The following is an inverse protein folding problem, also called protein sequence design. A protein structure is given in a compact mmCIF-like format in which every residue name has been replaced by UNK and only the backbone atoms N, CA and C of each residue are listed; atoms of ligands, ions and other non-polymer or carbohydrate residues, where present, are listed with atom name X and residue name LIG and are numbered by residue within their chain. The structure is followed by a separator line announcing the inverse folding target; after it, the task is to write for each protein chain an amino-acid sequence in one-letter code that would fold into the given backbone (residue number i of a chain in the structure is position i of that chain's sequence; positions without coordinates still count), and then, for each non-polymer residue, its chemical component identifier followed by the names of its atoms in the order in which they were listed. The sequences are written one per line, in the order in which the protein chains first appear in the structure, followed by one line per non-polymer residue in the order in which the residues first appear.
data_IF_525282764937
#
_entry.id   IF_525282764937
#
_cell.length_a   1.000
_cell.length_b   1.000
_cell.length_c   1.000
_cell.angle_alpha   90.00
_cell.angle_beta   90.00
_cell.angle_gamma   90.00
#
_symmetry.space_group_name_H-M   'P 1'
#
loop_
_entity.id
_entity.type
_entity.pdbx_description
1 polymer ?
#
# COMPACT_ATOMS: atom_id res chain seq x y z
N UNK A 1 43.61 -42.51 38.48
CA UNK A 1 42.67 -40.80 37.80
C UNK A 1 41.07 -40.60 37.52
N UNK A 2 40.65 -40.43 38.56
CA UNK A 2 38.54 -40.47 38.07
C UNK A 2 38.24 -39.14 37.49
N UNK A 3 38.37 -39.14 36.50
CA UNK A 3 37.43 -37.86 35.66
C UNK A 3 36.31 -37.59 36.13
N UNK A 4 35.98 -36.57 36.84
CA UNK A 4 34.73 -36.21 37.49
C UNK A 4 34.26 -35.29 36.25
N UNK A 5 33.14 -36.02 35.77
CA UNK A 5 32.17 -35.12 34.16
C UNK A 5 31.16 -34.44 35.18
N UNK A 6 31.99 -32.79 35.34
CA UNK A 6 30.70 -31.82 35.73
C UNK A 6 29.80 -31.94 34.74
N UNK A 7 28.30 -32.65 34.75
CA UNK A 7 26.98 -32.38 34.72
C UNK A 7 27.23 -30.78 34.54
N UNK A 8 27.16 -30.05 33.52
CA UNK A 8 26.60 -28.48 33.35
C UNK A 8 25.39 -28.42 33.04
N UNK A 9 24.50 -28.37 34.16
CA UNK A 9 22.92 -28.38 33.87
C UNK A 9 22.34 -27.28 33.12
N UNK A 10 21.90 -27.44 32.16
CA UNK A 10 21.69 -26.26 30.64
C UNK A 10 20.21 -25.96 31.50
N UNK A 11 20.64 -24.56 31.79
CA UNK A 11 19.20 -23.97 32.29
C UNK A 11 18.32 -23.94 30.96
N UNK A 12 17.21 -24.70 30.71
CA UNK A 12 16.75 -24.76 29.94
C UNK A 12 15.52 -22.81 30.75
N UNK A 13 15.97 -22.12 29.06
CA UNK A 13 15.36 -20.99 28.94
C UNK A 13 14.17 -20.59 29.69
N UNK A 14 14.00 -20.15 30.82
CA UNK A 14 12.87 -19.30 31.06
C UNK A 14 11.89 -19.16 29.85
N UNK A 15 10.52 -19.30 29.90
CA UNK A 15 10.11 -18.79 28.93
C UNK A 15 9.48 -17.40 28.95
N UNK A 16 10.13 -16.44 28.56
CA UNK A 16 9.42 -15.45 28.72
C UNK A 16 7.94 -15.15 29.14
N UNK A 17 7.85 -13.60 29.41
CA UNK A 17 6.49 -13.38 30.15
C UNK A 17 5.84 -13.52 28.43
N UNK A 18 4.63 -14.14 28.18
CA UNK A 18 3.71 -14.53 26.78
C UNK A 18 2.72 -12.79 26.61
N UNK A 19 3.04 -12.23 25.87
CA UNK A 19 2.61 -11.12 25.49
C UNK A 19 1.27 -11.60 25.28
N UNK A 20 0.25 -11.42 26.01
CA UNK A 20 -1.24 -11.26 26.10
C UNK A 20 -1.74 -9.42 26.33
N UNK A 21 -2.89 -9.21 25.71
CA UNK A 21 -3.96 -8.02 25.86
C UNK A 21 -3.35 -7.60 27.47
N UNK A 22 -3.14 -7.97 28.85
CA UNK A 22 -3.39 -8.01 29.95
C UNK A 22 -2.00 -7.44 30.40
N UNK A 23 -1.13 -8.19 29.84
CA UNK A 23 0.73 -7.60 29.82
C UNK A 23 1.16 -6.70 28.76
N UNK A 24 0.40 -6.44 27.80
CA UNK A 24 0.70 -5.27 26.88
C UNK A 24 0.68 -4.07 27.52
N UNK A 25 1.74 -3.50 26.98
CA UNK A 25 1.67 -1.90 27.45
C UNK A 25 1.41 -1.24 26.20
N UNK A 26 0.49 -0.25 26.58
CA UNK A 26 -0.43 0.82 25.53
C UNK A 26 0.97 1.30 25.37
N UNK A 27 0.75 1.66 23.94
CA UNK A 27 2.03 2.78 22.92
C UNK A 27 1.05 2.92 21.67
N UNK A 28 1.78 3.95 20.89
CA UNK A 28 1.40 4.45 19.60
C UNK A 28 2.22 4.04 18.22
N UNK A 29 1.80 3.43 17.47
CA UNK A 29 2.62 3.34 16.03
C UNK A 29 3.93 4.94 15.91
N UNK A 30 3.51 5.88 15.91
CA UNK A 30 4.31 7.08 15.83
C UNK A 30 4.90 7.50 16.36
N UNK A 31 5.06 7.15 17.75
CA UNK A 31 5.83 6.88 18.91
C UNK A 31 7.15 6.16 18.70
N UNK A 32 7.09 4.62 18.18
CA UNK A 32 7.76 3.82 18.18
C UNK A 32 8.30 4.07 16.72
N UNK A 33 7.62 4.44 15.89
CA UNK A 33 8.34 4.62 14.32
C UNK A 33 9.93 5.82 14.30
N UNK A 34 9.32 7.00 15.23
CA UNK A 34 9.74 7.79 15.73
C UNK A 34 11.20 7.51 16.68
N UNK A 35 11.35 6.61 17.34
CA UNK A 35 12.24 6.12 18.51
C UNK A 35 11.75 4.92 19.01
N UNK A 36 12.44 3.91 18.06
CA UNK A 36 12.08 2.45 18.15
C UNK A 36 12.83 1.39 19.64
N UNK A 37 13.58 2.51 19.85
CA UNK A 37 14.88 1.23 20.97
C UNK A 37 14.26 1.17 22.17
N UNK A 38 13.46 2.21 22.96
CA UNK A 38 13.03 1.97 23.54
C UNK A 38 11.78 0.94 23.78
N UNK A 39 10.92 0.37 22.63
CA UNK A 39 10.18 -0.41 22.54
C UNK A 39 10.53 -1.73 21.67
N UNK A 40 11.60 -2.11 21.34
CA UNK A 40 11.98 -3.29 20.41
C UNK A 40 12.24 -4.54 21.97
N UNK A 41 11.60 -5.81 21.60
CA UNK A 41 11.25 -6.63 22.27
C UNK A 41 10.34 -6.17 23.58
N UNK A 42 9.60 -5.55 23.14
CA UNK A 42 8.74 -5.19 24.61
C UNK A 42 7.21 -5.38 23.97
N UNK A 43 6.12 -6.17 24.45
CA UNK A 43 5.04 -6.58 24.45
C UNK A 43 4.00 -5.40 24.23
N UNK A 44 3.58 -4.92 23.68
CA UNK A 44 2.81 -3.74 23.26
C UNK A 44 1.57 -3.82 22.73
N UNK A 45 0.59 -2.66 23.37
CA UNK A 45 -1.05 -2.56 22.56
C UNK A 45 -0.60 -1.37 21.88
N UNK A 46 -1.81 -1.61 20.48
CA UNK A 46 -1.94 -0.41 19.92
C UNK A 46 -3.22 -0.40 20.08
N UNK A 47 -4.22 0.57 19.84
CA UNK A 47 -5.28 1.06 19.01
C UNK A 47 -5.30 1.70 17.86
N UNK A 48 -6.15 1.32 16.58
CA UNK A 48 -6.22 1.83 15.35
C UNK A 48 -7.11 0.87 14.36
N UNK A 49 -6.56 0.71 13.28
CA UNK A 49 -7.11 -0.20 12.37
C UNK A 49 -5.75 -0.88 11.52
N UNK A 50 -6.60 -1.95 10.82
CA UNK A 50 -5.74 -3.29 10.65
C UNK A 50 -6.09 -2.87 8.79
N UNK A 51 -5.43 -3.32 8.30
CA UNK A 51 -5.69 -3.44 6.32
C UNK A 51 -4.39 -5.06 6.28
N UNK A 52 -4.97 -5.81 5.28
CA UNK A 52 -4.07 -6.57 4.77
C UNK A 52 -2.50 -7.42 6.39
N UNK A 53 -1.32 -6.87 6.09
CA UNK A 53 -0.94 -7.40 7.20
C UNK A 53 -0.10 -6.20 7.74
N UNK A 54 -0.89 -5.02 7.54
CA UNK A 54 -0.04 -3.77 8.39
C UNK A 54 -1.50 -3.06 9.45
N UNK A 55 -1.17 -2.58 10.24
CA UNK A 55 -1.49 -1.41 11.29
C UNK A 55 -1.37 -0.13 10.92
N UNK A 56 -2.56 0.62 11.31
CA UNK A 56 -2.44 2.10 11.12
C UNK A 56 -2.79 2.97 12.24
N UNK A 57 -2.21 3.87 13.19
CA UNK A 57 -2.55 4.71 13.81
C UNK A 57 -4.21 5.44 14.00
N UNK A 58 -3.97 6.41 12.46
CA UNK A 58 -5.16 7.06 11.77
C UNK A 58 -5.38 6.90 10.42
N UNK A 59 -5.84 7.54 9.77
CA UNK A 59 -5.86 7.83 8.16
C UNK A 59 -4.19 8.09 8.20
N UNK A 60 -3.90 9.71 8.52
CA UNK A 60 -2.69 9.85 8.10
C UNK A 60 -1.34 8.95 8.43
N UNK A 61 -1.44 7.87 9.09
CA UNK A 61 -1.17 6.20 9.15
C UNK A 61 -0.83 5.44 8.03
N UNK A 62 -2.33 6.08 7.01
CA UNK A 62 -1.94 5.11 6.40
C UNK A 62 -1.82 5.89 4.95
N UNK A 63 -1.78 7.06 4.61
CA UNK A 63 -1.13 8.12 3.66
C UNK A 63 0.09 8.36 4.09
N UNK A 64 0.64 7.81 5.03
CA UNK A 64 2.04 7.91 5.56
C UNK A 64 2.94 7.04 5.17
N UNK A 65 1.98 5.58 4.91
CA UNK A 65 2.65 4.56 4.58
C UNK A 65 2.96 4.21 2.96
N UNK A 66 1.54 4.85 2.34
CA UNK A 66 1.84 5.02 0.89
C UNK A 66 3.56 5.93 0.24
N UNK A 67 3.33 7.06 0.88
CA UNK A 67 4.75 7.50 0.62
C UNK A 67 5.75 7.66 1.61
N UNK A 68 5.97 6.74 2.73
CA UNK A 68 6.90 6.10 3.62
C UNK A 68 7.82 4.76 3.09
N UNK A 69 7.22 4.51 2.41
CA UNK A 69 7.93 3.89 1.44
C UNK A 69 9.10 4.28 0.80
N UNK A 70 9.40 5.93 0.91
CA UNK A 70 10.37 6.36 -0.02
C UNK A 70 10.88 7.83 0.74
N UNK A 71 10.66 7.42 2.41
CA UNK A 71 11.12 8.95 3.10
C UNK A 71 12.03 7.92 4.08
N UNK A 72 13.07 8.46 5.15
CA UNK A 72 13.84 8.36 6.11
C UNK A 72 13.18 7.91 7.80
N UNK A 73 11.29 8.00 7.42
CA UNK A 73 10.76 7.78 8.44
C UNK A 73 9.80 6.63 8.45
N UNK A 74 10.89 5.50 7.91
CA UNK A 74 10.15 3.95 8.62
C UNK A 74 8.86 4.31 9.59
N UNK A 75 7.60 3.72 9.30
CA UNK A 75 6.61 3.28 10.36
C UNK A 75 5.67 4.56 10.92
N UNK A 76 6.06 5.62 10.91
CA UNK A 76 5.38 6.94 11.18
C UNK A 76 4.18 6.65 10.91
N UNK A 77 3.68 6.29 11.66
CA UNK A 77 1.83 6.05 12.38
C UNK A 77 1.45 4.44 11.70
N UNK A 78 2.08 3.95 11.46
CA UNK A 78 1.65 2.29 10.83
C UNK A 78 2.50 1.56 11.09
N UNK A 79 2.34 0.24 11.09
CA UNK A 79 3.01 -1.01 11.25
C UNK A 79 3.45 -2.64 10.39
N UNK A 80 4.15 -3.15 10.32
CA UNK A 80 4.23 -4.35 9.78
C UNK A 80 3.46 -5.53 10.82
N UNK A 81 2.55 -6.51 10.25
CA UNK A 81 1.98 -7.51 11.26
C UNK A 81 2.30 -9.04 10.83
N UNK A 82 3.43 -9.34 11.56
CA UNK A 82 3.04 -11.34 11.41
C UNK A 82 1.82 -12.15 12.29
N UNK A 83 0.80 -12.67 11.74
CA UNK A 83 -0.36 -13.52 12.13
C UNK A 83 0.39 -14.52 12.56
N UNK A 84 0.54 -15.37 13.55
CA UNK A 84 0.55 -16.60 13.83
C UNK A 84 -0.17 -17.65 12.85
N UNK A 85 -1.40 -16.82 12.73
CA UNK A 85 -2.66 -17.98 11.60
C UNK A 85 -2.68 -17.07 10.44
N UNK A 86 -2.61 -17.31 9.45
CA UNK A 86 -2.68 -17.08 7.89
C UNK A 86 -4.26 -16.74 7.87
N UNK A 87 -5.09 -17.14 8.35
CA UNK A 87 -6.51 -16.71 7.94
C UNK A 87 -7.02 -15.63 8.87
N UNK A 88 -6.06 -15.09 9.99
CA UNK A 88 -6.27 -13.69 10.17
C UNK A 88 -6.38 -12.56 9.22
N UNK A 89 -5.54 -12.58 8.38
CA UNK A 89 -5.51 -11.46 7.60
C UNK A 89 -6.87 -12.32 6.58
N UNK A 90 -7.44 -10.22 6.61
CA UNK A 90 -7.91 -9.88 5.67
C UNK A 90 -7.69 -8.58 4.77
N UNK A 91 -8.81 -8.27 3.76
CA UNK A 91 -8.06 -7.19 2.86
C UNK A 91 -9.11 -6.02 3.45
N UNK A 92 -10.17 -6.22 4.23
CA UNK A 92 -10.78 -5.21 4.68
C UNK A 92 -10.42 -4.28 5.95
N UNK A 93 -10.20 -2.97 6.01
CA UNK A 93 -9.84 -2.22 6.99
C UNK A 93 -10.87 -2.17 8.05
N UNK A 94 -10.21 -2.72 8.91
CA UNK A 94 -11.12 -2.87 10.12
C UNK A 94 -10.36 -2.36 11.37
N UNK A 95 -11.20 -1.29 11.90
CA UNK A 95 -11.19 -1.03 13.45
C UNK A 95 -10.76 -2.21 14.23
N UNK A 96 -9.41 -1.95 15.14
CA UNK A 96 -8.84 -2.87 15.74
C UNK A 96 -7.98 -2.72 17.13
N UNK A 97 -7.91 -3.13 18.35
CA UNK A 97 -7.03 -3.31 19.22
C UNK A 97 -5.33 -4.27 18.70
N UNK A 98 -4.65 -3.98 18.54
CA UNK A 98 -3.63 -5.09 18.41
C UNK A 98 -2.66 -5.04 19.14
N UNK A 99 -1.91 -6.31 19.29
CA UNK A 99 -0.80 -6.40 20.38
C UNK A 99 0.42 -7.51 20.07
N UNK A 100 1.44 -6.89 20.40
CA UNK A 100 2.53 -8.19 19.95
C UNK A 100 4.13 -8.04 20.71
N UNK A 101 4.79 -8.70 20.43
CA UNK A 101 6.30 -7.81 20.46
C UNK A 101 6.80 -6.93 19.71
N UNK A 102 7.24 -6.01 19.80
CA UNK A 102 7.57 -5.37 18.62
C UNK A 102 8.94 -5.91 18.00
N UNK A 103 9.20 -6.16 16.64
CA UNK A 103 10.40 -6.26 16.38
C UNK A 103 10.87 -5.17 14.88
N UNK A 104 12.16 -5.25 14.79
CA UNK A 104 12.71 -4.45 13.43
C UNK A 104 13.84 -5.48 12.57
N UNK A 105 12.69 -5.88 11.19
CA UNK A 105 13.29 -6.28 10.33
C UNK A 105 15.02 -6.31 9.98
N UNK A 106 15.28 -5.18 9.84
CA UNK A 106 16.27 -5.10 9.69
C UNK A 106 17.84 -5.15 10.85
N UNK A 107 17.46 -5.05 11.55
CA UNK A 107 18.10 -5.80 13.14
C UNK A 107 17.71 -7.33 13.28
N UNK A 108 16.60 -7.70 12.84
CA UNK A 108 16.64 -9.44 12.96
C UNK A 108 17.28 -9.94 12.12
N UNK A 109 17.34 -9.50 10.75
CA UNK A 109 18.00 -10.30 9.24
C UNK A 109 19.69 -10.11 9.42
N UNK A 110 19.73 -9.21 10.08
CA UNK A 110 21.23 -9.13 10.42
C UNK A 110 22.07 -9.51 11.30
N UNK A 111 20.92 -9.51 12.31
CA UNK A 111 21.50 -10.79 13.85
C UNK A 111 21.11 -12.10 13.40
N UNK A 112 20.65 -12.51 12.44
CA UNK A 112 20.08 -13.72 12.17
C UNK A 112 21.39 -13.74 10.76
N UNK A 113 22.02 -13.34 10.15
CA UNK A 113 23.21 -13.30 9.24
C UNK A 113 24.19 -13.57 9.92
N UNK A 114 24.35 -12.77 11.20
CA UNK A 114 25.39 -12.80 11.69
C UNK A 114 26.32 -14.25 12.49
N UNK A 115 24.64 -15.08 12.62
CA UNK A 115 24.32 -16.26 13.68
C UNK A 115 24.26 -17.57 12.30
N UNK A 116 24.32 -16.96 11.52
CA UNK A 116 24.17 -18.44 10.96
C UNK A 116 25.56 -18.56 9.89
N UNK A 117 25.98 -19.98 10.28
CA UNK A 117 26.84 -20.58 9.60
C UNK A 117 27.42 -20.63 8.35
N UNK A 118 28.01 -21.17 7.70
CA UNK A 118 28.80 -21.36 6.59
C UNK A 118 27.61 -21.88 5.58
N UNK A 119 27.35 -21.82 4.64
CA UNK A 119 26.23 -22.58 3.12
C UNK A 119 24.72 -22.51 4.10
N UNK A 120 24.54 -21.17 4.65
CA UNK A 120 23.31 -21.16 5.37
C UNK A 120 22.85 -19.76 4.82
N UNK A 121 21.24 -19.59 3.64
CA UNK A 121 20.90 -18.94 3.33
C UNK A 121 20.14 -18.16 4.70
N UNK A 122 20.02 -17.03 5.13
CA UNK A 122 18.90 -16.24 5.52
C UNK A 122 17.76 -15.32 4.85
N UNK A 123 16.93 -15.80 4.78
CA UNK A 123 15.84 -14.94 4.09
C UNK A 123 14.64 -14.58 5.47
N UNK A 124 14.35 -13.10 4.85
CA UNK A 124 13.41 -12.51 5.30
C UNK A 124 11.93 -12.83 4.57
N UNK A 125 11.55 -13.61 5.07
CA UNK A 125 9.90 -13.70 4.51
C UNK A 125 8.66 -12.48 4.98
N UNK A 126 7.41 -12.89 4.59
CA UNK A 126 6.29 -11.66 4.33
C UNK A 126 6.57 -10.55 4.32
N UNK A 127 6.11 -9.87 6.01
CA UNK A 127 6.19 -8.23 5.41
C UNK A 127 7.65 -7.80 4.85
N UNK A 128 8.60 -8.38 6.20
CA UNK A 128 9.97 -7.66 6.26
C UNK A 128 10.47 -8.00 4.84
N UNK A 129 9.94 -9.00 3.99
CA UNK A 129 10.70 -9.25 2.73
C UNK A 129 10.63 -8.05 1.80
N UNK A 130 9.14 -7.66 1.73
CA UNK A 130 8.94 -6.31 0.92
C UNK A 130 9.10 -4.80 1.77
N UNK A 131 8.94 -4.80 2.71
CA UNK A 131 8.81 -3.32 3.35
C UNK A 131 9.74 -2.96 3.89
N UNK A 132 10.21 -4.10 4.99
CA UNK A 132 11.12 -4.09 5.99
C UNK A 132 10.60 -2.80 7.33
N UNK A 133 11.28 -2.36 8.16
CA UNK A 133 11.20 -1.49 9.78
C UNK A 133 10.54 -2.19 10.38
N UNK A 134 9.81 -1.52 11.21
CA UNK A 134 8.88 -2.49 12.57
C UNK A 134 7.77 -2.94 12.17
N UNK A 135 7.70 -4.34 13.10
CA UNK A 135 7.05 -5.32 12.72
C UNK A 135 6.59 -5.65 14.21
N UNK A 136 5.03 -6.42 14.09
CA UNK A 136 4.23 -6.73 15.95
C UNK A 136 4.83 -8.14 15.54
N UNK A 137 5.45 -9.18 16.22
CA UNK A 137 5.21 -10.96 16.23
C UNK A 137 5.20 -11.36 17.54
N UNK A 138 4.08 -12.51 17.73
CA UNK A 138 3.24 -12.46 16.77
C UNK A 138 1.94 -11.57 16.92
N UNK A 139 1.47 -10.79 16.07
CA UNK A 139 0.66 -9.95 16.18
C UNK A 139 -1.26 -10.83 15.98
N UNK A 140 -1.82 -10.64 17.51
CA UNK A 140 -2.77 -10.44 17.49
C UNK A 140 -3.91 -9.57 17.42
N UNK A 141 -5.07 -9.67 17.13
CA UNK A 141 -6.12 -7.66 16.90
C UNK A 141 -7.14 -8.63 17.27
N UNK A 142 -7.93 -8.14 18.28
CA UNK A 142 -9.39 -7.80 18.44
C UNK A 142 -10.10 -6.56 17.34
N UNK A 143 -10.66 -7.39 16.49
CA UNK A 143 -11.67 -6.31 15.65
C UNK A 143 -12.87 -6.00 16.34
N UNK A 144 -12.87 -4.34 16.48
CA UNK A 144 -14.06 -3.61 16.80
C UNK A 144 -14.90 -3.72 15.80
N UNK A 145 -15.11 -3.49 14.71
CA UNK A 145 -15.83 -3.26 13.16
C UNK A 145 -15.15 -2.88 12.37
N UNK A 146 -15.97 -3.09 10.97
CA UNK A 146 -15.45 -2.06 10.02
C UNK A 146 -14.90 -0.47 10.26
N UNK A 147 -13.91 -0.02 9.49
CA UNK A 147 -13.51 1.18 9.61
C UNK A 147 -13.83 1.93 8.25
N UNK A 148 -14.63 2.98 8.26
CA UNK A 148 -14.55 3.83 7.21
C UNK A 148 -14.03 5.79 7.75
N UNK A 149 -13.25 6.12 6.32
CA UNK A 149 -12.42 6.45 6.79
C UNK A 149 -12.81 7.94 4.99
N UNK A 150 -12.78 9.34 5.46
CA UNK A 150 -12.84 9.94 4.39
C UNK A 150 -11.73 9.90 3.96
N UNK A 151 -11.86 9.84 2.17
CA UNK A 151 -10.83 10.56 1.71
C UNK A 151 -10.24 11.65 1.84
N UNK A 152 -8.51 11.64 2.05
CA UNK A 152 -7.96 13.25 2.49
C UNK A 152 -7.96 14.12 0.91
N UNK A 153 -8.34 15.36 0.80
CA UNK A 153 -8.62 15.85 -0.61
C UNK A 153 -8.27 17.21 0.02
N UNK A 154 -7.84 18.13 -1.32
CA UNK A 154 -7.51 19.54 -1.25
C UNK A 154 -5.84 20.12 -1.38
N UNK A 155 -5.26 21.38 -1.91
CA UNK A 155 -4.06 21.12 -1.84
C UNK A 155 -3.11 20.92 -0.17
N UNK A 156 -4.32 21.27 1.17
CA UNK A 156 -3.62 21.63 2.33
C UNK A 156 -3.59 20.02 2.81
N UNK A 157 -4.36 18.88 2.49
CA UNK A 157 -3.89 17.49 2.05
C UNK A 157 -2.98 16.76 1.83
N UNK A 158 -2.91 17.97 0.50
CA UNK A 158 -1.58 16.91 -0.79
C UNK A 158 -0.26 17.68 0.08
N UNK A 159 0.07 18.47 0.19
CA UNK A 159 0.64 19.06 0.82
C UNK A 159 1.35 17.92 2.15
N UNK A 160 0.12 17.44 2.95
CA UNK A 160 0.70 16.61 4.61
C UNK A 160 0.57 15.80 4.40
N UNK A 161 -0.12 14.89 3.32
CA UNK A 161 -0.69 13.59 3.16
C UNK A 161 -0.05 12.87 1.63
N UNK A 162 -0.13 13.73 0.87
CA UNK A 162 0.13 13.30 -0.66
C UNK A 162 1.50 13.09 -1.23
N UNK A 163 1.78 12.16 -1.66
CA UNK A 163 2.68 11.12 -2.89
C UNK A 163 2.53 11.51 -4.24
N UNK A 164 1.43 12.26 -4.58
CA UNK A 164 1.46 12.62 -5.96
C UNK A 164 1.45 13.88 -6.34
N UNK A 165 2.13 14.61 -7.37
CA UNK A 165 2.20 15.61 -7.87
C UNK A 165 1.94 15.58 -8.70
N UNK A 166 0.81 16.82 -9.46
CA UNK A 166 0.33 17.63 -10.93
C UNK A 166 1.17 17.19 -11.44
N UNK A 167 1.22 17.18 -12.96
CA UNK A 167 1.90 17.64 -13.90
C UNK A 167 1.94 19.02 -13.44
N UNK A 168 2.72 20.00 -14.66
CA UNK A 168 3.22 21.33 -14.70
C UNK A 168 4.26 21.68 -15.53
N UNK A 169 4.75 23.14 -15.35
CA UNK A 169 5.67 23.34 -15.99
C UNK A 169 7.61 22.97 -15.37
N UNK A 170 7.64 22.42 -15.98
CA UNK A 170 8.66 21.54 -15.57
C UNK A 170 8.96 20.42 -15.37
N UNK A 171 7.53 19.81 -14.98
CA UNK A 171 7.01 18.14 -14.62
C UNK A 171 6.32 17.61 -15.54
N UNK A 172 6.44 17.46 -16.85
CA UNK A 172 5.25 17.10 -17.92
C UNK A 172 5.47 15.53 -18.20
N UNK A 173 4.39 15.31 -18.32
CA UNK A 173 4.31 13.72 -18.53
C UNK A 173 5.31 13.59 -19.71
N UNK A 174 5.96 12.80 -19.75
CA UNK A 174 6.45 11.54 -21.32
C UNK A 174 5.62 11.77 -22.01
N UNK A 175 5.80 11.68 -23.56
CA UNK A 175 5.65 11.54 -24.59
C UNK A 175 4.65 9.67 -24.70
N UNK A 176 5.54 8.68 -24.07
CA UNK A 176 4.81 8.00 -23.84
C UNK A 176 3.38 7.67 -22.84
N UNK A 177 3.58 8.24 -21.99
CA UNK A 177 2.88 8.38 -21.39
C UNK A 177 0.97 8.77 -21.50
N UNK A 178 1.17 10.10 -22.03
CA UNK A 178 0.59 10.68 -22.85
C UNK A 178 -0.23 9.78 -24.11
N UNK A 179 0.85 9.40 -25.11
CA UNK A 179 0.03 8.21 -25.64
C UNK A 179 -0.51 6.91 -25.27
N UNK A 180 -0.11 6.85 -24.33
CA UNK A 180 -1.08 5.12 -23.40
C UNK A 180 -2.11 5.63 -22.95
N UNK A 181 -2.48 6.91 -22.46
CA UNK A 181 -3.55 7.51 -22.32
C UNK A 181 -4.50 7.72 -23.63
N UNK A 182 -4.39 8.28 -24.73
CA UNK A 182 -4.46 8.44 -25.90
C UNK A 182 -5.18 7.00 -26.65
N UNK A 183 -4.19 6.23 -26.41
CA UNK A 183 -4.81 5.00 -26.60
C UNK A 183 -5.44 4.09 -25.91
N UNK A 184 -5.47 4.20 -24.34
CA UNK A 184 -6.62 3.53 -24.01
C UNK A 184 -7.84 4.13 -24.15
N UNK A 185 -8.07 5.79 -24.37
CA UNK A 185 -9.68 6.34 -24.83
C UNK A 185 -10.11 5.64 -26.06
N UNK A 186 -8.83 5.15 -26.94
CA UNK A 186 -9.37 4.84 -28.71
C UNK A 186 -9.63 3.60 -28.49
N UNK A 187 -9.26 2.73 -27.47
CA UNK A 187 -9.35 1.50 -27.65
C UNK A 187 -10.79 1.18 -26.55
N UNK A 188 -11.29 2.02 -25.57
CA UNK A 188 -12.51 2.10 -24.75
C UNK A 188 -13.32 2.68 -25.78
N UNK A 189 -13.28 3.20 -26.33
CA UNK A 189 -14.30 3.64 -27.33
C UNK A 189 -14.47 3.54 -28.52
N UNK A 190 -13.77 2.27 -29.27
CA UNK A 190 -13.64 1.39 -30.45
C UNK A 190 -14.12 0.16 -29.67
N UNK A 191 -13.89 -0.19 -28.51
CA UNK A 191 -14.70 -1.61 -27.59
C UNK A 191 -14.08 -2.13 -27.94
N UNK A 192 -12.50 -2.29 -28.30
CA UNK A 192 -11.54 -3.38 -28.36
C UNK A 192 -11.13 -4.09 -27.26
N UNK A 193 -12.03 -5.05 -26.71
CA UNK A 193 -12.12 -5.41 -25.69
C UNK A 193 -10.43 -6.44 -25.40
N UNK A 194 -10.25 -6.93 -26.86
CA UNK A 194 -8.67 -7.79 -26.87
C UNK A 194 -7.18 -6.73 -26.67
N UNK A 195 -7.70 -5.61 -27.09
CA UNK A 195 -6.81 -4.53 -27.33
C UNK A 195 -6.30 -3.77 -25.87
N UNK A 196 -7.77 -3.17 -24.90
CA UNK A 196 -7.90 -3.32 -23.53
C UNK A 196 -7.31 -4.34 -22.62
N UNK A 197 -7.10 -5.15 -22.98
CA UNK A 197 -6.35 -6.56 -22.55
C UNK A 197 -4.75 -6.94 -22.30
N UNK A 198 -4.78 -6.35 -23.62
CA UNK A 198 -3.08 -6.54 -23.92
C UNK A 198 -3.05 -4.84 -23.12
N UNK A 199 -3.44 -4.05 -23.40
CA UNK A 199 -2.65 -2.45 -22.46
C UNK A 199 -2.54 -2.99 -20.65
N UNK A 200 -4.10 -2.82 -20.32
CA UNK A 200 -4.34 -2.51 -18.95
C UNK A 200 -4.37 -4.22 -18.24
N UNK A 201 -3.72 -4.15 -17.10
CA UNK A 201 -3.79 -5.27 -16.42
C UNK A 201 -4.31 -4.70 -15.10
N UNK A 202 -4.84 -5.77 -14.15
CA UNK A 202 -4.99 -5.59 -12.61
C UNK A 202 -3.88 -5.00 -12.30
N UNK A 203 -3.41 -4.26 -11.20
CA UNK A 203 -2.39 -3.47 -10.38
C UNK A 203 -2.31 -4.94 -9.13
N UNK A 204 -3.45 -5.22 -8.04
CA UNK A 204 -3.66 -5.32 -7.06
C UNK A 204 -3.40 -7.13 -7.64
N UNK A 205 -2.32 -7.69 -7.96
CA UNK A 205 -1.94 -8.91 -7.78
C UNK A 205 -2.70 -9.96 -6.91
N UNK A 206 -2.48 -9.51 -5.86
CA UNK A 206 -3.16 -10.53 -4.35
C UNK A 206 -4.04 -11.13 -4.24
N UNK A 207 -4.85 -11.09 -5.66
CA UNK A 207 -6.21 -12.16 -5.39
C UNK A 207 -5.97 -12.90 -6.54
N UNK A 208 -5.18 -14.14 -6.11
CA UNK A 208 -4.87 -15.55 -6.90
C UNK A 208 -6.23 -16.26 -7.14
N UNK A 209 -7.29 -16.03 -6.70
CA UNK A 209 -8.77 -16.20 -6.91
C UNK A 209 -9.60 -15.74 -8.32
N UNK A 210 -9.38 -14.38 -8.62
CA UNK A 210 -9.96 -13.60 -9.78
C UNK A 210 -8.92 -13.60 -10.53
N UNK A 211 -9.40 -13.93 -11.47
CA UNK A 211 -10.55 -14.85 -12.45
C UNK A 211 -9.47 -15.87 -13.27
N UNK A 212 -10.25 -16.86 -13.44
CA UNK A 212 -9.96 -17.98 -14.15
C UNK A 212 -10.19 -17.77 -15.73
N UNK A 213 -11.14 -16.77 -16.10
CA UNK A 213 -11.61 -16.68 -16.86
C UNK A 213 -11.83 -15.11 -17.14
N UNK A 214 -10.61 -14.50 -17.90
CA UNK A 214 -10.46 -13.07 -17.96
C UNK A 214 -11.56 -11.98 -18.89
N UNK A 215 -12.83 -12.82 -18.79
CA UNK A 215 -13.55 -12.37 -19.58
C UNK A 215 -14.89 -11.18 -18.30
N UNK A 216 -14.38 -11.11 -17.12
CA UNK A 216 -15.44 -10.39 -16.42
C UNK A 216 -14.37 -9.89 -16.00
N UNK A 217 -12.91 -9.18 -15.93
CA UNK A 217 -12.40 -8.24 -16.34
C UNK A 217 -12.08 -7.69 -17.49
N UNK A 218 -12.29 -8.31 -18.68
CA UNK A 218 -12.47 -7.66 -19.69
C UNK A 218 -13.68 -6.72 -20.11
N UNK A 219 -14.81 -7.82 -19.37
CA UNK A 219 -16.06 -6.72 -19.46
C UNK A 219 -16.10 -5.84 -18.80
N UNK A 220 -15.55 -5.43 -17.38
CA UNK A 220 -15.40 -4.34 -17.10
C UNK A 220 -14.47 -3.59 -17.28
N UNK A 221 -13.54 -3.81 -18.21
CA UNK A 221 -12.55 -2.77 -19.15
C UNK A 221 -13.33 -2.37 -20.12
N UNK A 222 -14.26 -2.96 -20.41
CA UNK A 222 -15.14 -2.44 -21.66
C UNK A 222 -16.24 -1.36 -21.22
N UNK A 223 -16.27 -1.05 -19.99
CA UNK A 223 -17.35 -0.08 -19.40
C UNK A 223 -18.64 -0.91 -19.26
N UNK A 224 -18.59 -2.06 -19.23
CA UNK A 224 -19.97 -2.74 -18.91
C UNK A 224 -20.75 -2.93 -17.59
N UNK A 225 -21.83 -3.13 -17.35
CA UNK A 225 -22.05 -3.70 -15.73
C UNK A 225 -22.36 -2.20 -14.90
N UNK A 226 -20.90 -2.49 -13.78
CA UNK A 226 -21.03 -1.24 -12.69
C UNK A 226 -19.77 -0.78 -12.97
N UNK A 227 -19.12 -0.94 -13.94
CA UNK A 227 -17.64 -0.37 -14.43
C UNK A 227 -17.71 1.39 -14.45
N UNK A 228 -16.62 1.85 -13.84
CA UNK A 228 -16.37 3.18 -13.69
C UNK A 228 -16.02 3.69 -15.24
N UNK A 229 -15.52 3.04 -15.88
CA UNK A 229 -15.13 3.49 -17.38
C UNK A 229 -16.12 3.83 -18.29
N UNK A 230 -17.56 3.40 -18.22
CA UNK A 230 -18.53 3.59 -18.97
C UNK A 230 -18.83 5.35 -19.16
N UNK A 231 -18.43 6.01 -18.37
CA UNK A 231 -19.15 7.51 -18.56
C UNK A 231 -17.58 7.95 -19.75
N UNK A 232 -16.56 7.49 -19.87
CA UNK A 232 -15.65 7.89 -20.50
C UNK A 232 -15.79 7.40 -21.96
N UNK A 233 -16.82 6.24 -22.70
CA UNK A 233 -17.24 5.92 -23.45
C UNK A 233 -17.71 7.00 -24.89
N UNK A 234 -18.22 7.89 -23.95
CA UNK A 234 -19.27 8.48 -24.70
C UNK A 234 -18.70 10.04 -24.64
N UNK A 235 -17.58 10.52 -23.45
CA UNK A 235 -17.09 11.48 -23.50
C UNK A 235 -16.41 11.92 -24.35
N UNK A 236 -16.74 12.73 -25.24
CA UNK A 236 -15.39 13.61 -26.50
C UNK A 236 -14.20 14.04 -25.80
N UNK A 237 -14.05 14.87 -25.00
CA UNK A 237 -13.00 14.84 -24.06
C UNK A 237 -12.56 15.14 -22.59
N UNK A 238 -12.55 13.70 -22.02
CA UNK A 238 -13.03 13.50 -20.53
C UNK A 238 -11.57 14.75 -20.15
N UNK A 239 -12.08 15.29 -19.31
CA UNK A 239 -10.79 15.99 -18.31
C UNK A 239 -10.13 14.77 -17.68
N UNK A 240 -8.88 15.44 -17.98
CA UNK A 240 -7.62 14.50 -17.71
C UNK A 240 -6.39 15.10 -16.88
N UNK A 241 -6.31 14.53 -15.67
CA UNK A 241 -4.77 14.98 -15.17
C UNK A 241 -4.05 13.92 -14.95
N UNK A 242 -2.43 14.47 -14.87
CA UNK A 242 -1.27 13.50 -14.64
C UNK A 242 -1.04 13.85 -13.61
N UNK A 243 -0.21 12.87 -12.63
CA UNK A 243 0.10 13.27 -11.76
C UNK A 243 1.27 12.06 -11.75
N UNK A 244 2.81 12.52 -11.21
CA UNK A 244 3.90 11.82 -11.00
C UNK A 244 3.77 11.36 -9.76
N UNK A 245 4.46 10.33 -9.19
CA UNK A 245 4.33 9.18 -7.73
C UNK A 245 5.59 9.97 -7.43
N UNK A 246 5.49 9.84 -6.29
CA UNK A 246 6.88 10.55 -5.45
C UNK A 246 8.15 9.40 -5.43
N UNK A 247 9.29 9.86 -5.76
CA UNK A 247 10.62 8.86 -5.64
C UNK A 247 10.96 8.35 -4.39
N UNK A 248 11.44 7.31 -3.72
CA UNK A 248 12.44 7.32 -2.80
C UNK A 248 13.57 8.13 -3.05
N UNK A 249 14.31 8.82 -1.65
CA UNK A 249 15.18 9.36 -2.04
C UNK A 249 16.27 8.44 -2.34
N UNK A 250 16.64 7.55 -2.10
CA UNK A 250 17.82 6.20 -2.35
C UNK A 250 17.23 5.81 -3.28
N UNK A 251 16.01 5.58 -4.19
CA UNK A 251 15.74 4.89 -5.70
C UNK A 251 16.24 6.44 -6.45
N UNK A 252 15.83 7.33 -5.95
CA UNK A 252 16.26 8.81 -6.68
C UNK A 252 17.67 8.78 -6.87
N UNK A 253 18.33 8.62 -5.84
CA UNK A 253 20.03 8.39 -5.63
C UNK A 253 20.36 7.93 -6.81
N UNK A 254 19.69 6.34 -6.98
CA UNK A 254 20.22 5.55 -7.85
C UNK A 254 19.67 6.21 -9.58
N UNK A 255 18.99 7.26 -9.57
CA UNK A 255 18.47 7.64 -10.88
C UNK A 255 16.60 7.29 -11.05
N UNK A 256 16.12 5.82 -10.18
CA UNK A 256 14.97 5.58 -10.19
C UNK A 256 14.11 7.03 -11.02
N UNK A 257 13.03 7.06 -11.67
CA UNK A 257 12.15 7.86 -11.82
C UNK A 257 10.54 7.36 -11.25
N UNK A 258 9.31 7.76 -10.51
CA UNK A 258 8.68 7.62 -10.10
C UNK A 258 7.40 7.32 -11.24
N UNK A 259 6.55 6.43 -10.84
CA UNK A 259 5.42 5.64 -11.64
C UNK A 259 4.46 6.77 -12.27
N UNK A 260 3.39 7.35 -13.00
CA UNK A 260 2.76 8.46 -13.74
C UNK A 260 1.12 7.65 -13.13
N UNK A 261 0.57 8.29 -12.78
CA UNK A 261 -0.87 8.24 -12.73
C UNK A 261 -1.75 9.10 -13.75
N UNK A 262 -1.95 8.32 -14.47
CA UNK A 262 -3.32 8.90 -15.64
C UNK A 262 -4.76 8.96 -15.34
N UNK A 263 -5.40 9.95 -14.83
CA UNK A 263 -6.66 10.23 -13.95
C UNK A 263 -7.74 10.79 -14.93
N UNK A 264 -8.74 10.40 -15.17
CA UNK A 264 -9.85 10.19 -16.34
C UNK A 264 -11.42 10.76 -15.38
N UNK A 265 -11.89 12.16 -15.68
CA UNK A 265 -13.03 12.65 -14.76
C UNK A 265 -14.03 11.89 -15.40
N UNK A 266 -15.04 11.71 -14.12
CA UNK A 266 -16.29 10.86 -14.55
C UNK A 266 -17.24 11.89 -14.40
N UNK A 267 -17.28 13.17 -13.39
CA UNK A 267 -18.44 14.03 -13.38
C UNK A 267 -18.15 15.21 -13.90
N UNK A 268 -17.75 15.27 -15.06
CA UNK A 268 -17.23 16.43 -15.57
C UNK A 268 -16.41 17.00 -15.14
N UNK A 269 -16.28 17.80 -14.09
CA UNK A 269 -15.65 18.46 -13.47
C UNK A 269 -14.60 17.92 -11.95
N UNK A 270 -13.65 17.35 -12.13
CA UNK A 270 -12.85 16.65 -10.45
C UNK A 270 -11.68 17.71 -9.97
N UNK A 271 -11.85 19.11 -10.74
CA UNK A 271 -11.29 20.14 -10.16
C UNK A 271 -11.59 20.24 -8.33
N UNK A 272 -10.54 20.32 -7.33
CA UNK A 272 -10.42 19.90 -5.93
C UNK A 272 -10.41 18.58 -5.88
N UNK A 273 -10.77 17.31 -6.64
CA UNK A 273 -11.34 16.35 -6.22
C UNK A 273 -10.68 15.21 -6.41
N UNK A 274 -9.59 15.61 -7.71
CA UNK A 274 -8.37 14.44 -7.81
C UNK A 274 -7.52 13.77 -6.78
N UNK A 275 -6.87 12.93 -7.10
CA UNK A 275 -6.49 11.60 -6.21
C UNK A 275 -5.15 12.95 -5.66
N UNK A 276 -5.09 12.51 -4.16
CA UNK A 276 -3.61 13.35 -3.64
C UNK A 276 -2.66 12.25 -3.58
N UNK A 277 -2.79 11.19 -3.38
CA UNK A 277 -2.22 10.09 -2.93
C UNK A 277 -2.28 8.95 -3.76
N UNK A 278 -1.17 7.96 -4.26
CA UNK A 278 -1.56 6.62 -4.88
C UNK A 278 -2.34 5.54 -4.65
N UNK A 279 -2.57 6.23 -3.04
CA UNK A 279 -3.87 5.10 -2.65
C UNK A 279 -4.83 5.67 -2.72
N UNK A 280 -5.04 6.66 -3.24
CA UNK A 280 -6.30 7.17 -3.52
C UNK A 280 -6.58 7.30 -5.56
N UNK A 281 -5.55 6.86 -6.00
CA UNK A 281 -5.63 7.12 -7.83
C UNK A 281 -5.72 5.16 -7.91
N UNK A 282 -7.55 4.89 -7.16
CA UNK A 282 -7.70 3.95 -7.77
C UNK A 282 -9.14 4.06 -8.61
N UNK A 283 -9.75 2.98 -9.27
CA UNK A 283 -11.07 3.25 -10.20
C UNK A 283 -12.49 2.75 -9.28
N UNK A 284 -12.15 2.97 -7.87
CA UNK A 284 -13.70 2.33 -7.22
C UNK A 284 -14.75 3.28 -7.77
N UNK A 285 -16.05 2.90 -8.03
CA UNK A 285 -17.37 3.27 -8.45
C UNK A 285 -17.62 4.35 -8.08
N UNK A 286 -17.49 4.83 -6.59
CA UNK A 286 -17.91 5.56 -5.52
C UNK A 286 -17.17 7.35 -6.34
N UNK A 287 -15.72 7.07 -7.12
CA UNK A 287 -14.92 8.01 -7.36
C UNK A 287 -15.15 9.09 -8.54
N UNK A 288 -15.17 10.02 -8.21
CA UNK A 288 -15.97 11.06 -9.68
C UNK A 288 -15.02 10.78 -10.65
N UNK A 289 -13.15 10.16 -10.48
CA UNK A 289 -12.32 9.62 -11.92
C UNK A 289 -11.87 8.16 -11.61
N UNK A 290 -11.65 7.96 -12.96
CA UNK A 290 -10.80 6.59 -12.89
C UNK A 290 -9.35 6.85 -13.08
N UNK A 291 -8.01 6.15 -12.21
CA UNK A 291 -7.24 6.55 -12.82
C UNK A 291 -6.28 4.81 -13.02
N UNK A 292 -5.27 5.07 -13.85
CA UNK A 292 -4.13 4.23 -14.23
C UNK A 292 -2.90 4.23 -13.74
N UNK A 293 -2.00 3.41 -13.57
CA UNK A 293 -0.89 3.86 -13.50
C UNK A 293 -0.03 3.23 -14.76
N UNK A 294 0.40 4.23 -15.39
CA UNK A 294 1.63 4.15 -16.01
C UNK A 294 2.75 3.21 -15.64
N UNK A 295 3.65 2.04 -15.74
CA UNK A 295 4.59 1.44 -15.28
C UNK A 295 5.58 1.09 -16.33
N UNK A 296 6.93 1.09 -16.14
CA UNK A 296 7.70 0.00 -17.11
C UNK A 296 7.79 -1.16 -16.71
N UNK A 297 7.71 -2.40 -16.77
CA UNK A 297 7.92 -3.49 -16.42
C UNK A 297 9.29 -4.00 -16.14
N UNK A 298 9.17 -4.38 -14.76
CA UNK A 298 10.76 -5.27 -14.55
C UNK A 298 11.19 -6.11 -15.38
N UNK A 299 10.71 -6.52 -16.29
CA UNK A 299 11.54 -7.64 -17.50
C UNK A 299 12.12 -7.39 -18.31
N UNK A 300 12.30 -5.59 -18.34
CA UNK A 300 13.11 -5.48 -19.07
C UNK A 300 13.70 -4.23 -19.86
N UNK A 301 14.31 -3.42 -20.73
CA UNK A 301 13.98 -1.87 -21.15
C UNK A 301 13.24 -2.86 -22.51
N UNK A 302 12.99 -3.73 -22.83
CA UNK A 302 12.66 -3.63 -24.14
C UNK A 302 10.87 -3.71 -24.06
N UNK A 303 10.77 -4.29 -22.55
CA UNK A 303 8.84 -4.47 -22.86
C UNK A 303 8.30 -3.26 -23.24
N UNK A 304 7.22 -2.91 -23.62
CA UNK A 304 6.74 -1.51 -24.16
C UNK A 304 6.11 -1.27 -22.39
N UNK A 305 6.02 0.02 -22.05
CA UNK A 305 5.21 0.30 -20.95
C UNK A 305 3.84 0.08 -20.67
N UNK A 306 3.64 -0.07 -19.65
CA UNK A 306 1.87 -0.90 -19.74
C UNK A 306 1.14 -0.30 -18.40
N UNK A 307 -0.01 -0.43 -18.78
CA UNK A 307 -1.11 0.40 -18.01
C UNK A 307 -1.44 -0.50 -16.49
N UNK A 308 -1.65 -0.24 -15.54
CA UNK A 308 -2.29 -1.22 -14.62
C UNK A 308 -3.23 0.38 -13.77
N UNK A 309 -5.00 -0.77 -13.37
CA UNK A 309 -5.76 -0.32 -12.61
C UNK A 309 -6.28 -1.05 -11.43
N UNK A 310 -6.53 -0.63 -10.54
CA UNK A 310 -7.38 -1.03 -9.65
C UNK A 310 -8.56 -0.66 -9.71
N UNK A 311 -9.15 -1.48 -9.19
CA UNK A 311 -10.61 -1.61 -8.71
C UNK A 311 -11.21 -1.08 -7.47
N UNK A 312 -10.07 -1.63 -6.85
CA UNK A 312 -10.80 -1.52 -5.00
C UNK A 312 -10.58 -0.20 -4.25
N UNK A 313 -11.75 -0.18 -3.24
CA UNK A 313 -11.76 0.53 -2.86
C UNK A 313 -11.30 0.40 -1.05
N UNK A 314 -9.96 1.40 -1.04
CA UNK A 314 -9.22 0.55 -0.42
C UNK A 314 -10.02 1.22 1.29
N UNK A 315 -10.84 1.49 1.22
CA UNK A 315 -11.65 1.55 2.28
C UNK A 315 -11.83 3.45 2.68
N UNK A 316 -11.31 4.25 1.93
CA UNK A 316 -11.54 5.50 2.09
C UNK A 316 -12.74 6.08 0.68
N UNK A 317 -14.00 6.52 1.52
CA UNK A 317 -15.43 7.00 0.78
C UNK A 317 -14.88 8.45 0.60
N UNK A 318 -15.38 8.98 -0.96
CA UNK A 318 -15.39 10.33 -1.02
C UNK A 318 -15.95 11.02 0.12
N UNK A 319 -15.82 12.20 0.51
CA UNK A 319 -16.37 13.34 1.54
C UNK A 319 -17.67 13.44 0.89
N UNK A 320 -18.75 13.70 2.08
CA UNK A 320 -20.12 14.20 1.46
C UNK A 320 -19.92 15.28 0.68
N UNK A 321 -21.23 16.15 -0.31
CA UNK A 321 -20.60 16.58 -0.65
C UNK A 321 -21.48 18.23 0.63
N UNK A 322 -22.25 17.36 1.77
CA UNK A 322 -21.94 18.67 3.43
C UNK A 322 -20.82 18.68 3.48
N UNK A 323 -19.96 18.25 3.67
CA UNK A 323 -18.49 18.17 4.38
C UNK A 323 -17.70 18.88 3.26
N UNK A 324 -17.81 19.29 2.09
CA UNK A 324 -16.71 20.19 1.13
C UNK A 324 -16.78 21.43 1.08
N UNK A 325 -17.90 21.78 2.07
CA UNK A 325 -18.00 23.49 1.84
C UNK A 325 -17.17 24.03 3.10
N UNK A 326 -16.57 23.16 4.02
CA UNK A 326 -15.78 24.01 5.00
C UNK A 326 -14.49 23.54 5.31
N UNK A 327 -13.83 23.18 4.16
CA UNK A 327 -12.55 22.67 4.20
C UNK A 327 -11.48 23.09 2.90
#
# INVERSE_FOLDING_TARGET
MLLAAAALALATPSAGPTCTLRTAVPASAREMGRNPNPWLGRCVRLDGFVSWNKFYADIGGAYAEAASDRVDRHNDGWLGLYFERGRDWKPVLRRATVYGILHDCGRDYQAAALAAGPNTLVMSTGYCHYQGGLTLVPAVFRAAGPARFERQMGEAARVRFGDLSPAGPGHDPPATVVRLADHFLDLLRTDDGPGLRALVHLWSQNDPETEPDGSAFTTWLRGEGDSPLRPLKSAAAPQRAYFQEAVRRDAAADGQVGGWHICFCRAGDCTGRWPISAIDADSAPSRPYVCLRAYRHDLGPEEPDRLGIDRQERGFTEPSAANASTR
#
